data_IF_481274002472
#
_entry.id   IF_481274002472
#
_cell.length_a   1.000
_cell.length_b   1.000
_cell.length_c   1.000
_cell.angle_alpha   90.00
_cell.angle_beta   90.00
_cell.angle_gamma   90.00
#
_symmetry.space_group_name_H-M   'P 1'
#
loop_
_entity.id
_entity.type
_entity.pdbx_description
1 polymer ?
#
# COMPACT_ATOMS: atom_id res chain seq x y z
N UNK A 1 -12.23 4.30 -17.11
CA UNK A 1 -12.10 3.18 -17.47
C UNK A 1 -10.34 3.43 -17.86
N UNK A 2 -9.12 2.26 -16.90
CA UNK A 2 -7.84 2.04 -17.07
C UNK A 2 -7.80 1.01 -17.94
N UNK A 3 -7.33 1.50 -18.78
CA UNK A 3 -6.68 0.54 -20.19
C UNK A 3 -6.40 -0.76 -19.75
N UNK A 4 -6.17 -2.07 -20.62
CA UNK A 4 -5.71 -3.20 -19.84
C UNK A 4 -4.38 -3.59 -20.26
N UNK A 5 -3.60 -3.52 -19.14
CA UNK A 5 -2.01 -3.72 -19.73
C UNK A 5 -1.79 -5.39 -19.74
N UNK A 6 -1.05 -5.65 -20.59
CA UNK A 6 -1.05 -6.80 -20.73
C UNK A 6 -0.20 -7.37 -19.52
N UNK A 7 -0.45 -7.52 -18.42
CA UNK A 7 0.74 -7.27 -17.29
C UNK A 7 0.50 -8.35 -16.16
N UNK A 8 0.80 -9.53 -16.15
CA UNK A 8 0.43 -10.47 -15.80
C UNK A 8 1.84 -11.10 -14.81
N UNK A 9 2.72 -10.81 -14.83
CA UNK A 9 4.03 -11.05 -14.55
C UNK A 9 4.11 -9.64 -13.42
N UNK A 10 4.09 -8.47 -14.06
CA UNK A 10 4.06 -7.21 -13.36
C UNK A 10 2.85 -6.96 -12.49
N UNK A 11 1.28 -7.60 -12.76
CA UNK A 11 0.86 -7.69 -11.63
C UNK A 11 0.78 -8.07 -9.58
N UNK A 12 1.21 -8.62 -10.11
CA UNK A 12 1.90 -9.49 -8.90
C UNK A 12 3.12 -8.47 -8.00
N UNK A 13 4.26 -7.73 -8.73
CA UNK A 13 5.01 -7.15 -8.49
C UNK A 13 4.78 -5.89 -8.02
N UNK A 14 3.75 -5.44 -9.13
CA UNK A 14 3.02 -4.38 -8.45
C UNK A 14 2.33 -4.29 -7.05
N UNK A 15 1.45 -5.04 -6.94
CA UNK A 15 1.05 -5.33 -5.41
C UNK A 15 1.85 -5.51 -4.45
N UNK A 16 3.30 -5.92 -4.99
CA UNK A 16 4.29 -6.69 -3.47
C UNK A 16 4.80 -4.59 -3.65
N UNK A 17 4.98 -4.02 -4.31
CA UNK A 17 5.92 -2.41 -3.95
C UNK A 17 4.67 -1.34 -3.84
N UNK A 18 3.23 -1.37 -4.17
CA UNK A 18 2.36 -0.16 -3.83
C UNK A 18 0.99 -0.59 -3.75
N UNK A 19 0.50 0.01 -2.26
CA UNK A 19 -0.87 -0.24 -1.84
C UNK A 19 -1.26 1.24 -2.16
N UNK A 20 -2.52 1.18 -2.44
CA UNK A 20 -3.04 2.49 -2.39
C UNK A 20 -4.34 3.18 -1.67
N UNK A 21 -3.53 4.38 -1.13
CA UNK A 21 -4.51 4.42 -0.06
C UNK A 21 -5.19 6.43 -0.21
N UNK A 22 -5.67 6.61 0.43
CA UNK A 22 -5.94 8.38 0.34
C UNK A 22 -5.64 9.15 1.70
N UNK A 23 -6.20 10.20 1.74
CA UNK A 23 -5.54 11.66 2.57
C UNK A 23 -7.05 12.34 2.74
N UNK A 24 -7.54 12.40 3.45
CA UNK A 24 -9.06 13.56 3.53
C UNK A 24 -8.92 14.61 4.54
N UNK A 25 -8.68 15.77 3.70
CA UNK A 25 -9.42 16.83 5.07
C UNK A 25 -10.99 17.82 4.70
N UNK A 26 -11.22 17.78 5.59
CA UNK A 26 -12.66 19.00 5.10
C UNK A 26 -12.63 19.93 3.45
N UNK A 27 -11.57 20.21 3.26
CA UNK A 27 -11.88 21.03 2.04
C UNK A 27 -10.70 19.98 0.67
N UNK A 28 -10.04 18.99 1.03
CA UNK A 28 -9.97 18.21 0.19
C UNK A 28 -9.18 17.23 0.41
N UNK A 29 -9.56 16.07 -0.84
CA UNK A 29 -9.41 14.57 -0.43
C UNK A 29 -8.34 14.23 -1.88
N UNK A 30 -7.41 13.17 -1.68
CA UNK A 30 -6.90 12.78 -2.41
C UNK A 30 -6.03 11.88 -2.44
N UNK A 31 -5.83 11.07 -3.42
CA UNK A 31 -5.77 9.54 -3.63
C UNK A 31 -3.73 9.29 -2.97
N UNK A 32 -2.91 8.59 -2.54
CA UNK A 32 -1.77 8.48 -1.81
C UNK A 32 -1.40 6.76 -2.08
N UNK A 33 0.38 6.73 -3.32
CA UNK A 33 0.82 5.48 -3.05
C UNK A 33 1.31 5.36 -2.06
N UNK A 34 1.43 4.33 -1.40
CA UNK A 34 1.81 3.91 -0.04
C UNK A 34 3.33 3.28 -1.57
N UNK A 35 4.98 3.24 -1.00
CA UNK A 35 5.60 2.28 -1.78
C UNK A 35 6.45 2.15 -0.62
N UNK A 36 6.39 0.21 -1.19
CA UNK A 36 7.17 -0.54 -0.02
C UNK A 36 8.54 0.04 0.21
N UNK A 37 9.85 -0.25 0.87
CA UNK A 37 11.01 -0.56 0.97
C UNK A 37 11.60 -1.39 0.15
N UNK A 38 11.03 -2.89 -0.48
CA UNK A 38 11.47 -3.83 -1.22
C UNK A 38 12.20 -3.46 -2.66
N UNK A 39 11.72 -2.64 -3.55
CA UNK A 39 12.56 -1.90 -4.43
C UNK A 39 13.30 -2.69 -5.18
N UNK A 40 12.25 -3.61 -5.63
CA UNK A 40 12.74 -4.51 -6.90
C UNK A 40 12.59 -4.57 -8.13
N UNK A 41 12.73 -3.10 -8.41
CA UNK A 41 13.28 -2.20 -10.42
C UNK A 41 11.82 -1.60 -10.42
N UNK A 42 10.84 -1.30 -9.23
CA UNK A 42 9.65 -0.65 -9.99
C UNK A 42 9.68 0.51 -9.09
N UNK A 43 10.71 0.89 -8.29
CA UNK A 43 10.59 2.19 -8.34
C UNK A 43 10.93 3.60 -9.13
N UNK A 44 11.14 3.18 -10.01
CA UNK A 44 11.01 4.50 -11.03
C UNK A 44 9.54 4.20 -11.66
N UNK A 45 9.02 3.37 -11.41
CA UNK A 45 7.95 3.12 -12.30
C UNK A 45 6.20 3.79 -11.49
N UNK A 46 6.50 3.92 -9.90
CA UNK A 46 5.73 4.68 -8.90
C UNK A 46 6.20 5.35 -9.49
N UNK A 47 7.35 6.28 -9.33
CA UNK A 47 7.67 7.66 -8.99
C UNK A 47 7.21 8.14 -10.13
N UNK A 48 7.39 7.33 -11.46
CA UNK A 48 6.97 8.47 -12.57
C UNK A 48 5.95 8.61 -13.48
N UNK A 49 5.44 7.46 -13.39
CA UNK A 49 3.60 7.29 -13.70
C UNK A 49 2.68 7.31 -12.84
N UNK A 50 2.89 7.68 -11.49
CA UNK A 50 1.78 7.54 -10.70
C UNK A 50 1.35 8.92 -10.24
N UNK A 51 2.58 9.78 -10.05
CA UNK A 51 2.70 11.11 -9.37
C UNK A 51 2.54 12.25 -10.86
N UNK A 52 1.35 12.70 -10.14
CA UNK A 52 0.43 14.00 -10.69
C UNK A 52 0.11 15.14 -9.74
N UNK A 53 -0.62 16.09 -10.39
CA UNK A 53 -1.50 16.57 -9.38
C UNK A 53 -2.40 15.66 -8.92
N UNK A 54 -2.66 16.34 -7.68
CA UNK A 54 -3.50 15.66 -6.80
C UNK A 54 -3.23 13.87 -6.91
N UNK A 55 -2.15 13.72 -6.12
CA UNK A 55 -1.69 12.49 -6.11
C UNK A 55 -0.52 12.65 -5.01
N UNK A 56 -0.54 12.23 -3.67
CA UNK A 56 0.16 11.36 -3.36
C UNK A 56 1.04 10.60 -3.12
N UNK A 57 1.81 10.85 -2.56
CA UNK A 57 2.95 9.80 -2.39
C UNK A 57 4.05 9.85 -1.08
N UNK A 58 4.21 8.19 -0.57
CA UNK A 58 4.64 8.39 0.74
C UNK A 58 5.37 6.91 0.65
N UNK A 59 6.59 7.19 1.57
CA UNK A 59 7.63 5.63 1.69
C UNK A 59 8.15 5.87 2.58
N UNK A 60 8.47 4.59 3.52
CA UNK A 60 8.88 4.63 4.31
C UNK A 60 10.29 3.71 4.61
N UNK A 61 11.51 4.05 4.82
CA UNK A 61 13.14 3.52 4.83
C UNK A 61 13.09 2.70 6.65
N UNK A 62 13.18 1.35 6.59
CA UNK A 62 13.61 0.66 7.97
C UNK A 62 15.13 1.37 8.31
N UNK A 63 14.76 1.90 9.66
CA UNK A 63 16.34 2.48 10.07
C UNK A 63 16.84 1.08 10.75
N UNK A 64 17.95 0.75 10.49
CA UNK A 64 19.15 -0.38 10.61
C UNK A 64 18.61 -1.64 10.16
N UNK A 65 17.46 -1.75 9.86
CA UNK A 65 16.81 -3.24 9.60
C UNK A 65 17.11 -3.94 7.91
N UNK A 66 17.67 -4.96 7.80
CA UNK A 66 17.43 -5.78 6.63
C UNK A 66 16.15 -5.96 6.22
N UNK A 67 15.82 -5.94 5.04
CA UNK A 67 14.42 -5.73 4.36
C UNK A 67 14.08 -7.57 3.99
N UNK A 68 12.69 -7.77 4.59
CA UNK A 68 12.44 -8.88 4.80
C UNK A 68 11.31 -9.13 3.60
N UNK A 69 11.01 -10.44 3.43
CA UNK A 69 9.68 -10.45 2.64
C UNK A 69 8.35 -10.23 3.05
N UNK A 70 8.36 -10.42 4.47
CA UNK A 70 7.32 -9.75 4.83
C UNK A 70 7.20 -8.15 5.15
N UNK A 71 8.14 -7.18 4.69
CA UNK A 71 7.90 -6.01 4.30
C UNK A 71 7.09 -5.60 3.11
N UNK A 72 6.66 -7.09 2.02
CA UNK A 72 6.77 -6.46 0.88
C UNK A 72 4.78 -6.16 1.17
N UNK A 73 4.21 -5.12 0.52
CA UNK A 73 2.60 -4.91 0.07
C UNK A 73 1.71 -6.00 -0.19
N UNK A 74 1.96 -7.15 -0.84
CA UNK A 74 1.20 -8.33 -0.73
C UNK A 74 1.17 -8.91 0.93
N UNK A 75 1.65 -8.22 2.16
CA UNK A 75 1.07 -8.72 3.33
C UNK A 75 0.80 -7.29 3.96
N UNK A 76 0.18 -6.55 3.69
CA UNK A 76 -0.68 -5.34 3.94
C UNK A 76 -1.89 -5.54 3.21
N UNK A 77 -2.92 -5.81 4.44
CA UNK A 77 -4.13 -5.22 3.78
C UNK A 77 -5.55 -4.86 4.08
N UNK A 78 -6.58 -4.62 4.22
CA UNK A 78 -7.63 -3.71 4.98
C UNK A 78 -8.75 -4.96 5.11
N UNK A 79 -9.29 -4.95 5.98
CA UNK A 79 -11.19 -5.64 5.88
C UNK A 79 -12.07 -4.46 5.81
N UNK A 80 -13.03 -5.18 5.47
CA UNK A 80 -13.96 -4.15 5.51
C UNK A 80 -14.57 -3.62 6.74
N UNK A 81 -15.43 -2.57 6.50
CA UNK A 81 -16.02 -1.99 8.12
C UNK A 81 -16.51 -3.31 8.65
N UNK A 82 -16.39 -2.65 10.17
CA UNK A 82 -16.44 -4.16 10.74
C UNK A 82 -17.26 -3.65 12.22
N UNK A 83 -18.07 -4.24 12.96
CA UNK A 83 -17.93 -4.11 14.29
C UNK A 83 -18.15 -5.35 15.52
N UNK A 84 -16.83 -5.22 16.40
CA UNK A 84 -16.49 -5.95 17.30
C UNK A 84 -16.88 -5.66 18.65
N UNK A 85 -17.97 -6.90 18.52
CA UNK A 85 -18.02 -6.47 20.67
C UNK A 85 -18.58 -5.12 21.46
N UNK A 86 -19.33 -4.44 20.38
CA UNK A 86 -20.04 -2.89 20.35
C UNK A 86 -19.13 -2.12 20.19
N UNK A 87 -17.72 -1.95 19.62
CA UNK A 87 -16.83 -1.38 18.44
C UNK A 87 -16.69 -1.38 17.31
N UNK A 88 -17.67 -0.35 16.58
CA UNK A 88 -17.31 -0.23 15.23
C UNK A 88 -15.87 0.42 14.60
N UNK A 89 -15.27 -0.10 13.63
CA UNK A 89 -14.57 0.16 12.85
C UNK A 89 -15.22 0.44 11.49
N UNK A 90 -15.52 1.86 11.08
CA UNK A 90 -15.98 2.62 10.29
C UNK A 90 -15.19 2.10 8.62
N UNK A 91 -13.86 2.48 8.64
CA UNK A 91 -12.72 2.05 7.59
C UNK A 91 -12.12 1.01 8.05
N UNK A 92 -13.02 -0.10 8.65
CA UNK A 92 -12.28 -1.33 8.79
C UNK A 92 -11.03 -1.57 9.41
N UNK A 93 -10.05 -2.49 9.51
CA UNK A 93 -8.88 -2.36 10.21
C UNK A 93 -7.67 -3.24 9.48
N UNK A 94 -6.00 -2.84 9.63
CA UNK A 94 -5.22 -3.01 8.88
C UNK A 94 -4.97 -4.40 9.09
N UNK A 95 -4.75 -5.25 8.37
CA UNK A 95 -3.97 -6.44 8.46
C UNK A 95 -2.61 -6.70 8.21
N UNK A 96 -1.68 -7.57 9.08
CA UNK A 96 -0.34 -7.19 8.61
C UNK A 96 -0.03 -8.50 8.96
N UNK A 97 0.26 -9.97 8.26
CA UNK A 97 1.06 -10.83 8.50
C UNK A 97 2.56 -11.02 9.63
N UNK A 98 2.64 -11.18 10.48
CA UNK A 98 3.98 -11.88 11.41
C UNK A 98 3.75 -12.89 11.85
N UNK A 99 5.66 -13.42 12.22
CA UNK A 99 5.20 -14.65 13.10
C UNK A 99 5.04 -14.94 14.08
N UNK A 100 4.55 -15.93 14.37
CA UNK A 100 3.57 -16.27 15.84
C UNK A 100 4.76 -15.65 16.82
N UNK A 101 4.11 -15.10 17.85
CA UNK A 101 4.50 -14.96 19.39
C UNK A 101 5.52 -15.57 19.82
N UNK A 102 6.29 -16.04 20.11
CA UNK A 102 7.15 -16.99 21.16
C UNK A 102 6.65 -16.43 22.40
#
# INVERSE_FOLDING_TARGET
>A
MVPPLGLRATARLCQDELEFGYVEAPHKSFPVVFDSPRNRGLKDFAFKKILGPDFGYVTREPPGKEITSLDSFGNLDVSPPVTVRGKEYPLGRILIGSPLPW
#
